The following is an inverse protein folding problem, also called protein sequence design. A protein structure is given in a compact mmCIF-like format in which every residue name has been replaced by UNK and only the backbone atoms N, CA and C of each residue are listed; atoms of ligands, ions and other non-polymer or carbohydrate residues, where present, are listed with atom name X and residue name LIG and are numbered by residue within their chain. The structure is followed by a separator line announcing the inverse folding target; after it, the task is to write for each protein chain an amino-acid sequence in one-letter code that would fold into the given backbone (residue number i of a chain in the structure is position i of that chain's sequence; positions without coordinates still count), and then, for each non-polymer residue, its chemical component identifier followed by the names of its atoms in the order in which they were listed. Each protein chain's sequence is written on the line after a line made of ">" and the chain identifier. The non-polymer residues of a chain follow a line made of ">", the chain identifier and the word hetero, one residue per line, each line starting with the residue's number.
data_IF_287283002080
#
_entry.id   IF_287283002080
#
_cell.length_a   1.000
_cell.length_b   1.000
_cell.length_c   1.000
_cell.angle_alpha   90.00
_cell.angle_beta   90.00
_cell.angle_gamma   90.00
#
_symmetry.space_group_name_H-M   'P 1'
#
loop_
_entity.id
_entity.type
_entity.pdbx_description
1 polymer ?
#
# COMPACT_ATOMS: atom_id res chain seq x y z
N UNK A 1 -45.22 -30.44 41.28
CA UNK A 1 -44.06 -30.56 41.29
C UNK A 1 -43.72 -30.28 40.17
N UNK A 2 -42.74 -28.78 39.32
CA UNK A 2 -42.77 -28.79 38.25
C UNK A 2 -41.17 -29.21 38.25
N UNK A 3 -40.39 -30.07 37.53
CA UNK A 3 -39.11 -30.01 37.46
C UNK A 3 -38.44 -28.90 36.40
N UNK A 4 -37.22 -27.95 37.34
CA UNK A 4 -36.85 -27.42 36.31
C UNK A 4 -35.61 -27.64 35.30
N UNK A 5 -36.81 -27.40 33.86
CA UNK A 5 -35.71 -27.74 32.73
C UNK A 5 -34.36 -27.02 32.86
N UNK A 6 -33.26 -27.60 32.50
CA UNK A 6 -31.97 -27.24 33.07
C UNK A 6 -31.97 -27.21 31.37
N UNK A 7 -32.11 -25.72 30.95
CA UNK A 7 -31.58 -25.48 29.59
C UNK A 7 -29.78 -25.69 29.47
N UNK A 8 -29.42 -26.87 29.26
CA UNK A 8 -27.97 -26.75 28.91
C UNK A 8 -27.90 -27.14 27.40
N UNK A 9 -27.52 -25.68 26.70
CA UNK A 9 -26.94 -25.57 25.59
C UNK A 9 -26.18 -24.08 25.86
N UNK A 10 -24.93 -23.71 25.38
CA UNK A 10 -24.45 -23.87 24.27
C UNK A 10 -23.10 -24.49 24.14
N UNK A 11 -22.32 -25.27 24.62
CA UNK A 11 -21.31 -25.57 24.58
C UNK A 11 -20.64 -26.48 23.62
N UNK A 12 -21.57 -26.85 22.86
CA UNK A 12 -21.35 -27.88 21.98
C UNK A 12 -20.66 -27.12 20.87
N UNK A 13 -20.98 -26.00 20.42
CA UNK A 13 -20.76 -24.85 18.95
C UNK A 13 -19.62 -24.67 18.93
N UNK A 14 -18.52 -24.86 20.31
CA UNK A 14 -17.39 -23.80 19.94
C UNK A 14 -16.22 -25.37 19.80
N UNK A 15 -16.41 -26.47 19.53
CA UNK A 15 -15.74 -27.66 19.48
C UNK A 15 -15.59 -27.94 18.01
N UNK A 16 -16.73 -27.91 17.75
CA UNK A 16 -16.76 -28.17 15.64
C UNK A 16 -15.56 -26.96 14.99
N UNK A 17 -15.15 -26.01 15.37
CA UNK A 17 -14.39 -25.16 15.12
C UNK A 17 -12.94 -25.33 15.37
N UNK A 18 -13.12 -26.78 16.37
CA UNK A 18 -11.48 -27.32 16.81
C UNK A 18 -11.57 -29.13 16.31
N UNK A 19 -12.36 -29.16 15.55
CA UNK A 19 -12.58 -30.36 14.69
C UNK A 19 -11.81 -30.59 13.26
N UNK A 20 -10.59 -31.61 13.00
CA UNK A 20 -10.22 -32.00 11.79
C UNK A 20 -10.55 -31.02 10.68
N UNK A 21 -11.59 -30.76 10.25
CA UNK A 21 -12.76 -30.54 9.34
C UNK A 21 -12.42 -28.46 9.62
N UNK A 22 -12.86 -27.91 10.93
CA UNK A 22 -12.55 -26.50 11.32
C UNK A 22 -11.26 -26.29 10.64
N UNK A 23 -10.16 -27.17 11.22
CA UNK A 23 -8.75 -26.58 10.70
C UNK A 23 -8.73 -26.04 9.32
N UNK A 24 -9.33 -27.37 8.26
CA UNK A 24 -8.79 -26.75 6.51
C UNK A 24 -9.96 -25.45 6.23
N UNK A 25 -11.09 -25.38 6.85
CA UNK A 25 -11.29 -24.15 6.53
C UNK A 25 -10.82 -23.15 7.01
N UNK A 26 -10.42 -22.99 8.46
CA UNK A 26 -9.45 -21.86 8.90
C UNK A 26 -8.44 -21.37 8.11
N UNK A 27 -7.26 -22.99 7.75
CA UNK A 27 -6.40 -22.72 6.39
C UNK A 27 -6.46 -22.13 5.25
N UNK A 28 -8.10 -22.28 4.67
CA UNK A 28 -8.30 -21.78 3.68
C UNK A 28 -8.79 -20.08 3.83
N UNK A 29 -9.62 -19.48 4.79
CA UNK A 29 -9.83 -18.42 5.16
C UNK A 29 -8.20 -17.79 5.34
N UNK A 30 -7.42 -18.01 5.92
CA UNK A 30 -5.95 -17.47 6.05
C UNK A 30 -5.42 -17.45 5.03
N UNK A 31 -5.81 -18.12 3.93
CA UNK A 31 -5.27 -18.46 2.65
C UNK A 31 -5.67 -17.42 1.57
N UNK A 32 -7.03 -17.24 1.93
CA UNK A 32 -7.28 -16.23 1.31
C UNK A 32 -7.35 -14.79 1.96
N UNK A 33 -7.45 -14.69 3.31
CA UNK A 33 -7.06 -13.13 3.82
C UNK A 33 -5.63 -13.16 3.66
N UNK A 34 -4.51 -14.08 3.43
CA UNK A 34 -3.18 -13.62 2.99
C UNK A 34 -2.76 -12.98 1.57
N UNK A 35 -3.99 -13.70 0.73
CA UNK A 35 -3.61 -13.43 -0.91
C UNK A 35 -4.29 -11.79 -1.20
N UNK A 36 -5.40 -11.61 -0.19
CA UNK A 36 -6.09 -10.33 -0.47
C UNK A 36 -5.38 -9.34 0.44
N UNK A 37 -4.81 -9.46 1.56
CA UNK A 37 -3.56 -8.58 2.49
C UNK A 37 -2.18 -8.71 1.92
N UNK A 38 -1.74 -9.71 1.84
CA UNK A 38 -0.68 -9.81 1.29
C UNK A 38 0.36 -8.97 0.65
N UNK A 39 -0.51 -8.44 -0.31
CA UNK A 39 -0.03 -7.30 -1.39
C UNK A 39 0.41 -6.09 -0.48
N UNK A 40 -0.39 -5.95 0.62
CA UNK A 40 -0.17 -4.61 1.11
C UNK A 40 0.46 -4.66 2.16
N UNK A 41 0.60 -5.85 3.03
CA UNK A 41 1.92 -6.21 3.83
C UNK A 41 3.21 -5.96 3.08
N UNK A 42 3.51 -6.77 2.06
CA UNK A 42 4.84 -7.13 1.24
C UNK A 42 4.78 -5.42 0.65
N UNK A 43 3.82 -4.53 0.28
CA UNK A 43 3.98 -3.30 -0.16
C UNK A 43 4.53 -2.05 1.22
N UNK A 44 4.18 -2.11 2.10
CA UNK A 44 4.68 -1.39 3.89
C UNK A 44 5.75 -1.82 3.97
N UNK A 45 6.52 -3.46 3.91
CA UNK A 45 7.63 -3.96 3.99
C UNK A 45 8.59 -3.29 3.34
N UNK A 46 8.51 -3.29 1.95
CA UNK A 46 9.30 -2.56 1.06
C UNK A 46 9.18 -1.71 0.85
N UNK A 47 8.35 -0.28 1.06
CA UNK A 47 7.99 0.79 0.89
C UNK A 47 9.29 1.96 1.02
N UNK A 48 9.79 1.41 2.58
CA UNK A 48 11.02 2.19 2.52
C UNK A 48 12.26 2.31 1.82
N UNK A 49 12.49 0.70 1.21
CA UNK A 49 13.43 0.71 0.12
C UNK A 49 13.24 0.83 -1.55
N UNK A 50 12.04 1.26 -1.83
CA UNK A 50 11.64 2.32 -2.79
C UNK A 50 11.73 4.00 -2.68
N UNK A 51 11.47 4.08 -1.55
CA UNK A 51 12.28 5.72 -1.17
C UNK A 51 13.69 5.98 -1.33
N UNK A 52 14.09 6.92 -1.80
CA UNK A 52 15.23 7.73 -2.30
C UNK A 52 15.57 7.88 -0.48
N UNK A 53 17.18 7.65 0.13
CA UNK A 53 16.93 8.16 1.32
C UNK A 53 17.00 9.44 1.50
N UNK A 54 17.10 10.51 0.86
CA UNK A 54 16.33 11.77 1.43
C UNK A 54 15.19 12.27 1.47
N UNK A 55 14.47 11.29 0.92
CA UNK A 55 13.09 11.56 0.98
C UNK A 55 12.42 10.56 2.55
N UNK A 56 13.60 9.57 2.93
CA UNK A 56 12.96 9.00 4.28
C UNK A 56 12.38 9.60 5.50
N UNK A 57 13.59 10.94 5.56
CA UNK A 57 13.77 11.49 6.59
C UNK A 57 13.18 13.04 6.69
N UNK A 58 12.31 13.08 5.57
CA UNK A 58 11.35 14.45 4.95
C UNK A 58 10.15 14.54 6.07
N UNK A 59 10.20 15.73 6.70
CA UNK A 59 9.39 15.91 8.04
C UNK A 59 7.98 17.06 7.12
N UNK A 60 8.74 17.81 6.03
CA UNK A 60 7.21 18.92 5.03
C UNK A 60 6.52 17.67 3.94
N UNK A 61 5.99 18.29 3.48
CA UNK A 61 5.79 17.92 1.50
C UNK A 61 7.10 18.53 0.73
N UNK A 62 7.26 17.20 -0.19
CA UNK A 62 8.19 17.38 -0.96
C UNK A 62 7.63 16.70 -2.45
N UNK A 63 8.40 17.55 -3.15
CA UNK A 63 8.18 17.61 -5.11
C UNK A 63 8.94 16.02 -5.22
N UNK A 64 8.35 15.18 -6.06
CA UNK A 64 8.45 13.74 -6.10
C UNK A 64 8.52 13.45 -7.60
N UNK A 65 9.60 12.57 -7.87
CA UNK A 65 8.94 11.81 -9.22
C UNK A 65 8.61 10.27 -8.70
N UNK A 66 7.56 9.53 -9.32
CA UNK A 66 7.52 8.14 -9.00
C UNK A 66 7.63 8.02 -10.32
N UNK A 67 8.43 6.76 -10.06
CA UNK A 67 9.16 5.53 -11.21
C UNK A 67 8.40 4.82 -11.20
N UNK A 68 7.16 4.09 -12.05
CA UNK A 68 6.47 3.03 -12.22
C UNK A 68 7.42 1.74 -13.29
N UNK A 69 6.68 0.93 -12.96
CA UNK A 69 6.97 -0.28 -13.42
C UNK A 69 6.34 -0.70 -14.93
N UNK A 70 5.59 0.14 -15.58
CA UNK A 70 5.11 0.04 -16.64
C UNK A 70 4.58 1.35 -17.21
N UNK A 71 4.14 1.92 -18.47
CA UNK A 71 3.45 2.98 -18.60
C UNK A 71 1.99 3.51 -17.77
N UNK A 72 1.84 4.31 -17.31
CA UNK A 72 0.43 4.74 -17.01
C UNK A 72 -0.56 5.12 -17.85
N UNK A 73 -1.39 4.53 -17.31
CA UNK A 73 -3.20 4.77 -18.01
C UNK A 73 -3.49 6.44 -17.05
N UNK A 74 -4.81 6.69 -17.76
CA UNK A 74 -5.32 7.41 -17.07
C UNK A 74 -6.03 7.67 -15.75
N UNK A 75 -6.51 5.86 -15.10
CA UNK A 75 -7.38 5.33 -13.68
C UNK A 75 -5.43 5.84 -13.29
N UNK A 76 -4.01 5.15 -13.72
CA UNK A 76 -3.15 5.48 -12.71
C UNK A 76 -2.70 6.92 -12.20
N UNK A 77 -2.70 7.40 -13.48
CA UNK A 77 -2.59 8.95 -13.07
C UNK A 77 -3.58 9.86 -12.11
N UNK A 78 -4.86 9.33 -12.28
CA UNK A 78 -5.72 9.72 -11.50
C UNK A 78 -5.70 9.41 -10.19
N UNK A 79 -5.25 7.90 -9.68
CA UNK A 79 -5.11 7.26 -8.53
C UNK A 79 -3.71 8.37 -7.55
N UNK A 80 -2.32 8.47 -9.03
CA UNK A 80 -1.40 9.45 -8.37
C UNK A 80 -1.36 10.76 -7.75
N UNK A 81 -2.54 11.35 -8.24
CA UNK A 81 -3.29 12.69 -7.98
C UNK A 81 -3.92 12.36 -6.65
N UNK A 82 -4.32 11.62 -6.21
CA UNK A 82 -4.64 11.77 -4.98
C UNK A 82 -3.64 11.94 -3.48
N UNK A 83 -2.46 11.42 -4.11
CA UNK A 83 -0.88 11.35 -3.00
C UNK A 83 -0.61 12.89 -2.93
N UNK A 84 -0.80 13.64 -3.95
CA UNK A 84 -0.38 14.26 -4.31
C UNK A 84 -0.80 15.61 -5.96
N UNK A 85 0.25 16.90 -5.50
CA UNK A 85 -0.52 17.55 -7.43
C UNK A 85 0.01 17.00 -7.91
N UNK A 86 -0.58 16.43 -9.44
CA UNK A 86 -0.02 15.63 -10.75
C UNK A 86 0.79 17.00 -11.66
N UNK A 87 1.90 16.86 -11.90
CA UNK A 87 2.54 17.75 -11.93
C UNK A 87 3.21 17.46 -13.97
N UNK A 88 2.97 16.37 -14.09
CA UNK A 88 2.93 16.06 -15.52
C UNK A 88 3.86 14.98 -15.76
N UNK A 89 4.83 14.67 -16.61
CA UNK A 89 5.72 13.54 -16.77
C UNK A 89 7.45 13.87 -16.73
N UNK A 90 7.81 13.44 -16.28
CA UNK A 90 9.53 13.56 -15.99
C UNK A 90 10.10 12.86 -17.30
N UNK A 91 10.41 13.26 -18.17
CA UNK A 91 10.95 12.93 -19.53
C UNK A 91 10.86 11.40 -20.11
N UNK A 92 10.72 10.25 -19.46
CA UNK A 92 10.47 8.89 -19.54
C UNK A 92 8.71 9.07 -19.54
N UNK A 93 7.78 8.25 -20.13
CA UNK A 93 6.47 8.09 -20.17
C UNK A 93 5.97 7.42 -18.77
N UNK A 94 6.96 6.76 -17.79
CA UNK A 94 6.85 5.50 -16.61
C UNK A 94 7.11 6.39 -15.66
N UNK A 95 7.63 7.89 -15.96
CA UNK A 95 8.16 8.65 -14.48
C UNK A 95 6.87 9.86 -14.81
N UNK A 96 6.16 9.72 -13.62
CA UNK A 96 5.47 10.98 -13.20
C UNK A 96 5.71 12.13 -11.72
N UNK A 97 5.94 13.59 -12.23
CA UNK A 97 6.38 14.30 -11.18
C UNK A 97 4.59 14.65 -10.57
N UNK A 98 5.23 14.66 -9.18
CA UNK A 98 4.00 14.49 -8.10
C UNK A 98 4.25 15.91 -6.84
N UNK A 99 3.58 17.02 -6.89
CA UNK A 99 4.24 18.08 -5.97
C UNK A 99 3.44 18.08 -4.41
N UNK A 100 4.27 19.03 -3.68
CA UNK A 100 3.47 18.59 -2.20
C UNK A 100 2.84 17.13 -1.47
N UNK A 101 3.94 16.38 -1.86
CA UNK A 101 3.32 14.93 -1.23
C UNK A 101 3.71 15.04 0.39
N UNK A 102 2.78 14.83 0.80
CA UNK A 102 2.74 15.11 2.61
C UNK A 102 3.94 13.35 2.77
N UNK A 103 5.02 13.37 3.84
CA UNK A 103 5.22 12.04 4.01
C UNK A 103 4.76 10.82 4.81
N UNK A 104 2.92 11.01 4.77
CA UNK A 104 2.51 9.98 5.28
C UNK A 104 1.77 9.44 3.74
N UNK A 105 1.88 10.71 2.73
CA UNK A 105 1.46 10.05 1.41
C UNK A 105 2.67 9.40 0.82
N UNK A 106 4.21 10.15 0.97
CA UNK A 106 5.08 9.41 0.51
C UNK A 106 5.06 7.63 0.76
N UNK A 107 5.05 7.58 2.07
CA UNK A 107 4.44 5.92 2.41
C UNK A 107 3.81 5.06 1.94
N UNK A 108 2.95 5.88 1.73
CA UNK A 108 1.53 4.95 0.90
C UNK A 108 1.68 5.21 -0.84
N UNK A 109 2.21 5.85 -1.20
CA UNK A 109 2.62 5.90 -2.76
C UNK A 109 4.07 5.20 -2.82
N UNK A 110 4.65 4.67 -1.68
CA UNK A 110 6.32 3.53 -1.79
C UNK A 110 5.15 2.15 -1.49
N UNK A 111 4.23 2.02 -0.67
CA UNK A 111 3.71 0.91 -1.03
C UNK A 111 3.12 0.18 -2.13
N UNK A 112 2.58 1.25 -3.11
CA UNK A 112 2.14 0.62 -4.22
C UNK A 112 2.73 -0.21 -4.41
N UNK A 113 2.47 -1.74 -5.64
CA UNK A 113 3.26 -2.57 -5.53
C UNK A 113 3.54 -2.27 -7.24
N UNK A 114 2.86 -1.42 -7.92
CA UNK A 114 3.74 -0.76 -9.23
C UNK A 114 3.69 0.64 -9.25
N UNK A 115 4.68 1.02 -8.13
CA UNK A 115 5.57 2.12 -7.57
C UNK A 115 6.89 0.92 -7.73
N UNK A 116 7.57 1.60 -8.73
CA UNK A 116 9.11 0.88 -8.84
C UNK A 116 9.83 1.51 -7.64
N UNK A 117 10.22 3.46 -7.41
CA UNK A 117 10.71 4.25 -6.93
C UNK A 117 10.55 5.37 -6.83
N UNK A 118 10.48 6.00 -5.41
CA UNK A 118 10.64 7.58 -5.52
C UNK A 118 11.76 7.98 -5.25
N UNK A 119 11.76 9.04 -5.91
CA UNK A 119 13.09 10.16 -6.40
C UNK A 119 12.64 11.47 -5.69
N UNK A 120 13.51 12.34 -5.40
CA UNK A 120 13.04 13.32 -5.35
C UNK A 120 13.27 14.34 -6.88
N UNK A 121 12.32 15.34 -7.05
CA UNK A 121 12.09 16.23 -7.53
C UNK A 121 13.62 17.23 -7.59
N UNK A 122 14.74 16.93 -8.80
CA UNK A 122 15.28 17.78 -8.49
C UNK A 122 15.00 18.78 -9.43
N UNK A 123 15.13 19.97 -8.89
CA UNK A 123 15.01 21.21 -9.49
C UNK A 123 16.36 20.99 -10.60
N UNK A 124 16.54 21.14 -11.56
CA UNK A 124 17.74 21.71 -12.52
C UNK A 124 18.06 22.83 -12.43
N UNK A 125 19.02 23.21 -11.53
CA UNK A 125 19.61 24.31 -11.85
C UNK A 125 19.75 24.75 -13.08
N UNK A 126 19.02 26.13 -13.61
CA UNK A 126 19.06 26.87 -14.31
C UNK A 126 20.46 26.76 -14.84
N UNK A 127 21.06 26.14 -15.85
CA UNK A 127 22.32 26.71 -16.44
C UNK A 127 22.57 27.85 -16.94
N UNK A 128 24.26 27.89 -16.22
CA UNK A 128 24.81 29.08 -16.69
C UNK A 128 24.65 29.79 -17.79
N UNK A 129 23.61 30.69 -18.02
CA UNK A 129 23.57 31.31 -18.97
C UNK A 129 25.22 32.11 -19.63
N UNK A 130 25.59 31.35 -20.90
CA UNK A 130 26.71 31.78 -21.14
C UNK A 130 26.79 33.72 -20.97
#
# INVERSE_FOLDING_TARGET
>A
METPHTDEAPARRRNWLLGREGGKVAVGILLIALVMFGQDIIGVATASRRLDPALVNATGSSDVVAVLSFTPERFHNERLATYGVFAGRDGAVNRVRLRRVTPANLRRLASLAWVSRIEPLQTRAPAPRP
#
